data_IF_942881278254
#
_entry.id   IF_942881278254
#
_cell.length_a   1.000
_cell.length_b   1.000
_cell.length_c   1.000
_cell.angle_alpha   90.00
_cell.angle_beta   90.00
_cell.angle_gamma   90.00
#
_symmetry.space_group_name_H-M   'P 1'
#
loop_
_entity.id
_entity.type
_entity.pdbx_description
1 polymer ?
#
# COMPACT_ATOMS: atom_id res chain seq x y z
N UNK A 1 -5.65 -36.25 5.64
CA UNK A 1 -6.20 -36.22 4.18
C UNK A 1 -7.43 -35.32 4.47
N UNK A 2 -6.46 -33.62 4.40
CA UNK A 2 -7.59 -32.34 4.81
C UNK A 2 -8.45 -32.06 3.17
N UNK A 3 -9.36 -32.39 3.35
CA UNK A 3 -10.29 -31.45 2.45
C UNK A 3 -10.26 -30.09 2.55
N UNK A 4 -9.24 -29.45 1.79
CA UNK A 4 -9.13 -27.61 1.50
C UNK A 4 -10.79 -27.79 0.54
N UNK A 5 -11.55 -27.22 1.81
CA UNK A 5 -13.07 -26.68 0.63
C UNK A 5 -12.42 -25.80 0.07
N UNK A 6 -13.01 -26.38 -1.05
CA UNK A 6 -12.43 -25.19 -2.39
C UNK A 6 -13.61 -24.62 -2.54
N UNK A 7 -13.57 -23.10 -1.70
CA UNK A 7 -14.83 -22.49 -1.82
C UNK A 7 -14.83 -21.71 -3.67
N UNK A 8 -16.44 -22.17 -3.48
CA UNK A 8 -17.04 -21.43 -4.62
C UNK A 8 -16.59 -19.95 -5.18
N UNK A 9 -16.44 -20.39 -6.41
CA UNK A 9 -16.02 -18.42 -7.08
C UNK A 9 -17.32 -17.65 -6.68
N UNK A 10 -18.21 -17.72 -6.17
CA UNK A 10 -19.33 -17.40 -5.70
C UNK A 10 -18.99 -16.74 -4.22
N UNK A 11 -19.66 -15.82 -3.16
CA UNK A 11 -20.02 -15.57 -2.16
C UNK A 11 -20.66 -16.56 -1.62
N UNK A 12 -21.33 -17.18 -0.42
CA UNK A 12 -22.22 -17.48 -0.15
C UNK A 12 -23.89 -17.32 -0.58
N UNK A 13 -23.75 -16.31 -1.48
CA UNK A 13 -24.97 -15.32 -2.20
C UNK A 13 -25.14 -15.36 -3.07
N UNK A 14 -24.01 -16.65 -3.67
CA UNK A 14 -24.17 -16.91 -5.21
C UNK A 14 -23.25 -15.52 -6.43
N UNK A 15 -22.49 -14.33 -5.57
CA UNK A 15 -22.06 -13.46 -5.97
C UNK A 15 -20.85 -13.74 -6.58
N UNK A 16 -20.65 -13.75 -8.15
CA UNK A 16 -19.01 -13.75 -8.07
C UNK A 16 -18.02 -12.40 -7.83
N UNK A 17 -16.92 -13.12 -7.07
CA UNK A 17 -16.09 -12.26 -6.67
C UNK A 17 -15.69 -11.16 -7.27
N UNK A 18 -15.63 -11.48 -8.21
CA UNK A 18 -15.11 -9.81 -9.38
C UNK A 18 -16.35 -8.81 -9.27
N UNK A 19 -17.76 -9.72 -9.22
CA UNK A 19 -19.04 -8.71 -8.82
C UNK A 19 -18.85 -8.05 -7.53
N UNK A 20 -18.65 -9.15 -6.38
CA UNK A 20 -18.21 -8.32 -4.93
C UNK A 20 -17.41 -7.51 -4.96
N UNK A 21 -16.12 -7.45 -5.80
CA UNK A 21 -14.52 -6.44 -5.92
C UNK A 21 -15.37 -5.28 -6.24
N UNK A 22 -16.12 -5.14 -7.31
CA UNK A 22 -16.67 -3.81 -7.76
C UNK A 22 -17.91 -3.17 -6.61
N UNK A 23 -18.33 -3.87 -6.43
CA UNK A 23 -19.89 -3.53 -5.43
C UNK A 23 -19.06 -3.01 -4.19
N UNK A 24 -17.88 -3.48 -3.38
CA UNK A 24 -17.05 -3.14 -2.49
C UNK A 24 -16.39 -1.72 -2.87
N UNK A 25 -15.53 -1.67 -4.30
CA UNK A 25 -15.28 -0.35 -4.79
C UNK A 25 -15.91 0.92 -4.77
N UNK A 26 -17.28 0.40 -5.15
CA UNK A 26 -18.12 1.53 -5.91
C UNK A 26 -18.65 2.12 -4.28
N UNK A 27 -18.95 1.01 -3.44
CA UNK A 27 -19.62 1.50 -1.61
C UNK A 27 -18.79 2.18 -0.98
N UNK A 28 -17.44 1.65 -1.84
CA UNK A 28 -16.30 2.77 -0.97
C UNK A 28 -15.88 4.00 -0.64
N UNK A 29 -16.52 4.24 -2.58
CA UNK A 29 -16.37 5.87 -3.21
C UNK A 29 -17.88 6.31 -2.37
N UNK A 30 -18.60 5.91 -2.75
CA UNK A 30 -20.20 6.49 -2.19
C UNK A 30 -19.94 6.44 -0.69
N UNK A 31 -19.60 6.04 0.34
CA UNK A 31 -19.45 6.20 1.49
C UNK A 31 -18.11 7.15 1.61
N UNK A 32 -17.82 7.30 1.44
CA UNK A 32 -16.50 8.40 1.08
C UNK A 32 -16.62 9.84 0.46
N UNK A 33 -17.52 9.46 -0.36
CA UNK A 33 -18.15 10.89 -1.04
C UNK A 33 -19.15 11.41 0.28
N UNK A 34 -20.06 10.67 0.86
CA UNK A 34 -21.43 11.04 1.48
C UNK A 34 -20.70 11.37 3.06
N UNK A 35 -19.87 11.26 3.53
CA UNK A 35 -18.61 11.53 4.46
C UNK A 35 -18.39 13.05 4.03
N UNK A 36 -17.59 13.43 3.28
CA UNK A 36 -16.99 14.81 2.54
C UNK A 36 -18.22 15.39 2.14
N UNK A 37 -19.78 15.19 1.20
CA UNK A 37 -20.45 15.96 1.96
C UNK A 37 -20.87 16.78 2.99
N UNK A 38 -20.86 15.43 4.12
CA UNK A 38 -21.71 16.22 5.60
C UNK A 38 -20.97 17.12 5.74
N UNK A 39 -19.01 16.65 6.06
CA UNK A 39 -17.94 17.58 6.40
C UNK A 39 -18.42 18.99 5.62
N UNK A 40 -18.44 19.02 4.77
CA UNK A 40 -18.39 20.25 4.15
C UNK A 40 -19.65 21.09 4.23
N UNK A 41 -20.83 20.43 4.29
CA UNK A 41 -22.22 21.32 5.15
C UNK A 41 -21.71 21.90 6.13
N UNK A 42 -20.93 21.24 7.35
CA UNK A 42 -20.99 21.99 8.59
C UNK A 42 -19.33 22.74 8.65
N UNK A 43 -18.88 22.89 6.83
CA UNK A 43 -17.63 24.07 7.16
C UNK A 43 -16.43 23.56 7.69
N UNK A 44 -16.32 22.27 7.71
CA UNK A 44 -15.04 21.62 8.69
C UNK A 44 -13.83 21.42 8.20
N UNK A 45 -13.77 21.23 6.47
CA UNK A 45 -13.23 21.20 5.48
C UNK A 45 -13.08 22.25 4.96
N UNK A 46 -12.36 23.19 5.60
CA UNK A 46 -11.83 23.92 5.22
C UNK A 46 -9.92 24.74 5.68
N UNK A 47 -9.23 24.96 4.58
CA UNK A 47 -8.01 25.41 4.33
C UNK A 47 -7.15 24.46 3.55
N UNK A 48 -6.07 24.41 3.73
CA UNK A 48 -5.07 24.22 3.37
C UNK A 48 -4.06 23.48 4.21
N UNK A 49 -3.48 22.29 3.83
CA UNK A 49 -2.06 21.72 4.82
C UNK A 49 -2.55 20.76 5.33
N UNK A 50 -1.89 20.33 6.10
CA UNK A 50 -1.92 18.70 6.90
C UNK A 50 -2.81 18.29 7.84
N UNK A 51 -3.91 19.53 8.05
CA UNK A 51 -4.89 18.92 8.80
C UNK A 51 -6.17 18.60 7.58
N UNK A 52 -5.72 19.18 6.42
CA UNK A 52 -7.08 19.06 5.31
C UNK A 52 -6.56 17.57 5.34
N UNK A 53 -5.35 17.14 5.09
CA UNK A 53 -5.04 15.39 4.75
C UNK A 53 -4.99 14.37 5.79
N UNK A 54 -5.12 15.20 7.11
CA UNK A 54 -5.63 14.01 8.26
C UNK A 54 -7.72 13.80 8.15
N UNK A 55 -8.18 14.82 7.98
CA UNK A 55 -9.65 14.91 7.87
C UNK A 55 -9.91 13.82 6.59
N UNK A 56 -9.20 14.24 5.65
CA UNK A 56 -9.33 13.28 4.44
C UNK A 56 -9.29 11.98 4.35
N UNK A 57 -8.23 11.69 4.97
CA UNK A 57 -7.67 9.97 4.97
C UNK A 57 -7.98 9.42 6.79
N UNK A 58 -8.63 10.24 7.50
CA UNK A 58 -9.95 9.66 8.59
C UNK A 58 -11.08 9.21 8.10
N UNK A 59 -11.78 9.94 6.71
CA UNK A 59 -13.12 9.86 6.21
C UNK A 59 -12.52 8.73 5.60
N UNK A 60 -11.43 8.47 4.69
CA UNK A 60 -11.03 7.26 4.15
C UNK A 60 -11.04 5.72 4.82
N UNK A 61 -9.99 5.96 5.81
CA UNK A 61 -10.25 4.76 7.27
C UNK A 61 -11.44 4.83 7.60
N UNK A 62 -12.46 5.54 7.80
CA UNK A 62 -13.60 5.29 8.44
C UNK A 62 -14.46 4.57 7.38
N UNK A 63 -14.33 5.33 6.03
CA UNK A 63 -15.25 4.37 4.84
C UNK A 63 -14.29 2.95 4.54
N UNK A 64 -13.38 2.29 4.78
CA UNK A 64 -12.89 1.43 4.22
C UNK A 64 -13.44 0.05 5.56
N UNK A 65 -13.28 0.82 6.90
CA UNK A 65 -13.39 -0.12 7.60
C UNK A 65 -15.42 -0.61 7.80
N UNK A 66 -15.99 0.45 7.44
CA UNK A 66 -17.50 0.72 7.51
C UNK A 66 -17.52 -0.32 6.51
N UNK A 67 -17.33 -0.36 5.12
CA UNK A 67 -17.51 -1.09 4.09
C UNK A 67 -17.05 -2.38 3.95
N UNK A 68 -15.75 -2.37 3.82
CA UNK A 68 -15.15 -3.77 4.52
C UNK A 68 -15.90 -4.30 5.06
N UNK A 69 -16.28 -4.14 6.86
CA UNK A 69 -17.34 -4.96 7.11
C UNK A 69 -18.12 -5.35 6.92
N UNK A 70 -19.18 -4.11 6.59
CA UNK A 70 -20.45 -4.38 5.88
C UNK A 70 -20.72 -5.94 4.31
N UNK A 71 -19.53 -5.62 3.63
CA UNK A 71 -19.34 -6.83 2.30
C UNK A 71 -18.85 -8.15 3.39
N UNK A 72 -18.17 -8.12 4.37
CA UNK A 72 -17.85 -9.29 5.23
C UNK A 72 -18.86 -10.19 5.69
N UNK A 73 -19.47 -9.52 6.46
CA UNK A 73 -21.05 -9.37 7.52
C UNK A 73 -22.02 -9.92 6.28
N UNK A 74 -22.54 -9.24 5.54
CA UNK A 74 -23.52 -9.48 5.07
C UNK A 74 -23.63 -10.16 3.48
N UNK A 75 -22.68 -9.74 2.88
CA UNK A 75 -22.26 -10.67 1.36
C UNK A 75 -21.61 -11.61 1.26
N UNK A 76 -20.01 -12.00 2.15
CA UNK A 76 -19.05 -12.95 2.03
C UNK A 76 -20.07 -13.61 3.30
N UNK A 77 -20.50 -13.36 4.23
CA UNK A 77 -20.57 -14.35 5.27
C UNK A 77 -19.39 -14.19 6.29
N UNK A 78 -18.25 -13.54 6.61
CA UNK A 78 -17.17 -14.26 6.80
C UNK A 78 -17.08 -13.22 8.31
N UNK A 79 -16.39 -13.79 9.19
CA UNK A 79 -15.23 -12.92 10.53
C UNK A 79 -14.88 -11.80 9.91
N UNK A 80 -14.86 -10.39 10.63
CA UNK A 80 -13.66 -9.19 10.14
C UNK A 80 -12.38 -9.68 10.09
N UNK A 81 -12.10 -10.83 11.19
CA UNK A 81 -10.47 -11.39 11.72
C UNK A 81 -10.07 -12.08 10.55
N UNK A 82 -10.54 -12.37 9.56
CA UNK A 82 -10.63 -13.33 7.65
C UNK A 82 -9.48 -12.24 6.90
N UNK A 83 -9.55 -10.80 7.14
CA UNK A 83 -8.44 -9.90 7.01
C UNK A 83 -7.30 -10.27 6.56
N UNK A 84 -6.95 -10.30 8.10
CA UNK A 84 -5.19 -10.66 8.48
C UNK A 84 -5.00 -9.77 9.85
N UNK A 85 -5.83 -8.83 10.25
CA UNK A 85 -5.17 -7.84 11.25
C UNK A 85 -4.73 -8.88 12.65
N UNK A 86 -4.88 -9.99 12.49
CA UNK A 86 -4.47 -10.50 13.97
C UNK A 86 -2.48 -10.48 13.89
N UNK A 87 -2.32 -9.91 15.30
CA UNK A 87 -1.29 -9.14 15.65
C UNK A 87 -0.19 -10.67 16.87
N UNK A 88 -1.27 -11.86 16.97
CA UNK A 88 -0.40 -13.04 17.44
C UNK A 88 0.81 -13.20 16.80
N UNK A 89 1.64 -13.49 17.62
CA UNK A 89 2.62 -14.17 16.59
C UNK A 89 3.68 -13.78 15.25
N UNK A 90 3.32 -12.20 15.08
CA UNK A 90 3.49 -11.06 14.22
C UNK A 90 4.32 -10.06 14.02
N UNK A 91 4.69 -10.03 15.32
CA UNK A 91 5.79 -9.01 15.49
C UNK A 91 6.58 -9.11 14.88
N UNK A 92 7.16 -9.80 14.35
CA UNK A 92 8.55 -10.01 12.88
C UNK A 92 8.06 -9.46 11.63
N UNK A 93 7.09 -9.93 11.28
CA UNK A 93 6.44 -9.12 10.27
C UNK A 93 6.19 -8.17 9.88
N UNK A 94 6.02 -7.14 11.16
CA UNK A 94 6.53 -5.38 11.33
C UNK A 94 7.43 -5.51 11.30
N UNK A 95 8.61 -5.97 11.84
CA UNK A 95 10.08 -5.96 11.96
C UNK A 95 10.77 -5.80 10.37
N UNK A 96 10.31 -7.25 9.95
CA UNK A 96 10.57 -7.24 8.13
C UNK A 96 9.87 -6.22 7.35
N UNK A 97 8.76 -5.78 7.15
CA UNK A 97 8.39 -4.87 6.41
C UNK A 97 9.06 -3.61 7.05
N UNK A 98 9.72 -3.21 8.32
CA UNK A 98 10.54 -2.16 8.28
C UNK A 98 12.06 -2.21 7.34
N UNK A 99 12.48 -3.40 7.97
CA UNK A 99 14.14 -3.95 7.55
C UNK A 99 13.96 -3.80 6.13
N UNK A 100 12.91 -4.29 5.70
CA UNK A 100 12.59 -4.13 3.77
C UNK A 100 12.70 -2.97 3.27
N UNK A 101 11.82 -1.90 3.36
CA UNK A 101 12.22 -0.62 3.07
C UNK A 101 13.08 0.20 3.36
N UNK A 102 13.70 -0.11 4.67
CA UNK A 102 15.08 0.48 4.74
C UNK A 102 16.30 0.25 3.92
N UNK A 103 16.14 -1.23 3.57
CA UNK A 103 17.09 -2.02 2.69
C UNK A 103 16.83 -1.10 1.55
N UNK A 104 15.37 -1.05 0.83
CA UNK A 104 15.24 -0.68 -0.52
C UNK A 104 15.48 0.62 -0.65
N UNK A 105 15.43 1.26 0.27
CA UNK A 105 15.73 3.42 0.01
C UNK A 105 17.05 3.34 0.57
N UNK A 106 18.05 2.53 1.31
CA UNK A 106 19.39 2.70 1.65
C UNK A 106 20.08 2.21 0.46
N UNK A 107 19.81 1.25 -0.53
CA UNK A 107 20.29 0.78 -1.70
C UNK A 107 20.12 2.15 -2.78
N UNK A 108 18.50 2.46 -3.24
CA UNK A 108 18.34 3.05 -4.30
C UNK A 108 18.56 4.77 -3.59
N UNK A 109 18.41 5.50 -2.36
CA UNK A 109 19.20 6.43 -2.28
C UNK A 109 20.64 6.42 -2.76
N UNK A 110 21.24 5.76 -2.09
CA UNK A 110 22.85 5.49 -2.12
C UNK A 110 22.94 5.07 -3.80
N UNK A 111 22.49 4.59 -4.84
CA UNK A 111 22.79 4.68 -6.03
C UNK A 111 22.50 5.91 -6.79
N UNK A 112 21.11 6.41 -6.38
CA UNK A 112 20.68 7.77 -6.33
C UNK A 112 21.70 8.71 -6.08
N UNK A 113 22.63 8.51 -5.55
CA UNK A 113 23.69 9.59 -4.62
C UNK A 113 24.93 9.67 -5.23
N UNK A 114 25.30 8.32 -5.23
CA UNK A 114 26.78 8.22 -5.89
C UNK A 114 26.72 8.14 -7.54
N UNK A 115 25.64 8.05 -8.06
CA UNK A 115 25.37 8.97 -9.47
C UNK A 115 25.23 9.74 -9.64
N UNK A 116 25.05 11.08 -9.07
CA UNK A 116 24.76 11.98 -8.67
C UNK A 116 23.43 12.77 -9.66
N UNK A 117 22.45 11.66 -9.30
CA UNK A 117 21.36 11.66 -9.79
C UNK A 117 20.67 12.74 -8.99
N UNK A 118 20.73 12.28 -7.72
CA UNK A 118 20.57 13.67 -6.35
C UNK A 118 21.75 13.80 -5.46
N UNK A 119 21.41 15.42 -5.43
CA UNK A 119 22.08 16.06 -4.43
C UNK A 119 21.70 16.04 -3.13
N UNK A 120 22.27 15.89 -2.20
CA UNK A 120 21.99 16.31 -0.40
C UNK A 120 22.49 17.42 -0.17
N UNK A 121 21.45 18.29 -0.02
CA UNK A 121 21.77 19.68 0.38
C UNK A 121 21.94 20.74 1.90
N UNK A 122 21.19 19.31 2.69
CA UNK A 122 20.94 19.82 4.05
C UNK A 122 19.86 19.12 4.81
N UNK A 123 20.11 18.99 6.23
CA UNK A 123 18.87 18.03 7.30
C UNK A 123 18.23 19.27 8.28
N UNK A 124 17.10 19.12 7.77
CA UNK A 124 16.60 20.36 8.67
C UNK A 124 15.36 19.44 9.71
N UNK A 125 15.50 19.80 11.11
CA UNK A 125 14.76 18.93 12.22
C UNK A 125 13.34 19.57 12.23
N UNK A 126 12.48 18.83 11.92
CA UNK A 126 11.17 19.41 11.90
C UNK A 126 9.80 18.09 12.91
N UNK A 127 10.00 17.86 14.58
CA UNK A 127 9.42 17.15 15.14
C UNK A 127 8.18 16.68 14.55
N UNK A 128 7.64 17.91 14.29
CA UNK A 128 6.29 17.61 14.47
C UNK A 128 5.71 17.34 12.59
N UNK A 129 6.00 17.48 11.94
CA UNK A 129 6.06 17.08 10.68
C UNK A 129 6.29 15.31 10.50
N UNK A 130 7.17 15.39 11.25
CA UNK A 130 7.83 13.87 11.53
C UNK A 130 6.77 13.09 12.43
N UNK A 131 6.70 13.44 13.19
CA UNK A 131 5.68 12.91 13.71
C UNK A 131 3.87 12.47 13.20
N UNK A 132 3.42 13.54 12.78
CA UNK A 132 2.31 14.00 12.23
C UNK A 132 2.45 12.81 10.96
N UNK A 133 3.02 13.12 10.63
CA UNK A 133 3.35 12.40 8.63
C UNK A 133 3.39 10.88 9.04
N UNK A 134 4.33 10.17 10.24
CA UNK A 134 4.47 9.06 10.22
C UNK A 134 2.69 8.63 10.82
N UNK A 135 1.79 9.08 11.75
CA UNK A 135 0.80 9.21 11.74
C UNK A 135 -0.22 9.16 10.70
N UNK A 136 0.19 10.39 9.63
CA UNK A 136 -0.98 9.93 8.48
C UNK A 136 -0.22 9.17 7.35
N UNK A 137 1.06 8.64 7.31
CA UNK A 137 0.99 7.32 6.00
C UNK A 137 0.72 5.98 6.96
N UNK A 138 0.89 6.22 8.53
CA UNK A 138 0.03 4.82 9.18
C UNK A 138 -1.44 4.82 8.66
N UNK A 139 -2.15 5.56 8.93
CA UNK A 139 -3.30 5.67 8.54
C UNK A 139 -3.23 5.32 6.53
N UNK A 140 -2.70 5.98 5.96
CA UNK A 140 -2.73 5.72 4.33
C UNK A 140 -2.71 4.20 4.31
N UNK A 141 -1.01 3.34 4.90
CA UNK A 141 -0.98 2.22 5.21
C UNK A 141 -1.94 1.05 4.94
N UNK A 142 -3.13 1.56 6.61
CA UNK A 142 -4.09 0.94 6.76
C UNK A 142 -5.04 0.85 5.57
N UNK A 143 -5.39 2.16 5.30
CA UNK A 143 -6.78 2.13 4.19
C UNK A 143 -6.06 0.89 3.48
N UNK A 144 -5.17 1.37 2.46
CA UNK A 144 -5.29 0.53 1.52
C UNK A 144 -4.47 -0.19 1.34
N UNK A 145 -3.94 -1.19 2.39
CA UNK A 145 -3.46 -2.21 2.18
C UNK A 145 -5.36 -3.03 3.00
N UNK A 146 -6.08 -2.37 3.80
CA UNK A 146 -6.81 -3.43 4.20
C UNK A 146 -7.90 -3.25 2.64
N UNK A 147 -8.10 -2.18 1.92
CA UNK A 147 -8.81 -2.07 1.18
C UNK A 147 -7.98 -3.06 -0.54
N UNK A 148 -6.82 -3.47 -0.68
CA UNK A 148 -6.48 -3.88 -1.59
C UNK A 148 -5.86 -5.39 -1.18
N UNK A 149 -5.32 -6.17 0.18
CA UNK A 149 -4.49 -7.27 0.47
C UNK A 149 -5.63 -7.65 1.46
N UNK A 150 -6.24 -7.08 2.24
CA UNK A 150 -7.39 -8.05 3.19
C UNK A 150 -8.39 -8.25 2.01
N UNK A 151 -9.06 -6.84 1.76
CA UNK A 151 -10.67 -7.63 0.69
C UNK A 151 -10.21 -7.87 -0.43
N UNK A 152 -9.56 -7.10 -1.40
CA UNK A 152 -9.73 -7.39 -3.03
C UNK A 152 -8.89 -8.61 -2.94
N UNK A 153 -7.50 -8.95 -2.55
CA UNK A 153 -6.53 -10.10 -2.87
C UNK A 153 -7.39 -10.97 -1.78
N UNK A 154 -7.55 -11.02 -0.73
CA UNK A 154 -8.01 -11.81 -0.27
C UNK A 154 -9.68 -12.77 -0.81
N UNK A 155 -10.36 -11.57 -1.52
CA UNK A 155 -11.69 -12.29 -1.74
C UNK A 155 -10.84 -13.28 -2.94
N UNK A 156 -9.96 -12.72 -3.90
CA UNK A 156 -9.86 -12.87 -5.65
C UNK A 156 -9.06 -14.62 -4.69
N UNK A 157 -8.28 -14.73 -3.61
CA UNK A 157 -7.47 -15.45 -3.25
C UNK A 157 -8.22 -16.99 -3.07
N UNK A 158 -9.79 -16.48 -2.35
CA UNK A 158 -11.00 -17.66 -2.69
C UNK A 158 -11.43 -18.24 -3.65
N UNK A 159 -10.81 -17.92 -4.62
CA UNK A 159 -11.09 -18.44 -6.15
C UNK A 159 -11.01 -19.39 -6.47
N UNK A 160 -10.79 -20.26 -7.44
CA UNK A 160 -10.06 -21.36 -8.29
C UNK A 160 -8.41 -20.46 -8.83
N UNK A 161 -9.13 -18.85 -8.82
CA UNK A 161 -7.51 -18.46 -9.64
C UNK A 161 -6.37 -18.57 -9.14
N UNK A 162 -5.47 -18.57 -10.21
CA UNK A 162 -4.06 -18.73 -10.02
C UNK A 162 -3.10 -17.65 -8.72
N UNK A 163 -2.37 -18.06 -7.16
CA UNK A 163 -2.61 -17.05 -6.67
C UNK A 163 -1.85 -15.95 -7.45
N UNK A 164 -0.69 -15.65 -8.29
CA UNK A 164 0.01 -15.04 -8.64
C UNK A 164 -1.06 -13.87 -9.83
N UNK A 165 -1.66 -14.86 -10.59
CA UNK A 165 -3.18 -13.85 -11.28
C UNK A 165 -3.86 -12.90 -10.26
N UNK A 166 -3.95 -13.80 -9.40
CA UNK A 166 -5.08 -12.85 -8.20
C UNK A 166 -4.23 -11.77 -7.43
N UNK A 167 -2.56 -11.82 -7.33
CA UNK A 167 -1.81 -10.83 -6.94
C UNK A 167 -1.67 -9.81 -8.09
N UNK A 168 -1.86 -10.52 -9.37
CA UNK A 168 -1.37 -9.02 -10.56
C UNK A 168 -2.68 -8.38 -10.90
N UNK A 169 -3.78 -9.06 -10.36
CA UNK A 169 -4.62 -8.55 -10.66
C UNK A 169 -5.37 -6.95 -9.34
N UNK A 170 -4.95 -7.73 -8.15
CA UNK A 170 -4.96 -6.69 -7.28
C UNK A 170 -3.89 -5.17 -7.09
N UNK A 171 -2.85 -5.67 -8.05
CA UNK A 171 -1.58 -5.15 -7.79
C UNK A 171 -1.89 -4.33 -9.08
N UNK A 172 -2.92 -4.49 -10.37
CA UNK A 172 -3.62 -3.41 -11.36
C UNK A 172 -4.55 -2.34 -11.07
N UNK A 173 -5.36 -3.69 -9.87
CA UNK A 173 -6.15 -2.35 -9.32
C UNK A 173 -5.59 -1.56 -8.30
N UNK A 174 -4.90 -1.40 -7.91
CA UNK A 174 -3.78 -0.53 -7.05
C UNK A 174 -3.38 0.52 -7.89
N UNK A 175 -2.35 0.25 -8.47
CA UNK A 175 -2.13 1.39 -9.75
C UNK A 175 -2.98 2.02 -10.57
N UNK A 176 -4.38 1.49 -10.79
CA UNK A 176 -5.35 2.55 -11.41
C UNK A 176 -6.05 3.49 -10.55
N UNK A 177 -5.85 2.67 -8.98
CA UNK A 177 -6.88 3.91 -7.84
C UNK A 177 -5.44 5.18 -8.09
N UNK A 178 -4.37 5.14 -8.07
CA UNK A 178 -3.41 5.83 -8.60
C UNK A 178 -3.61 7.15 -10.01
N UNK A 179 -4.18 6.74 -11.03
CA UNK A 179 -4.50 7.27 -12.34
C UNK A 179 -4.60 9.11 -12.00
N UNK A 180 -5.21 9.19 -10.72
CA UNK A 180 -5.35 10.97 -10.81
C UNK A 180 -4.37 11.67 -10.07
N UNK A 181 -3.26 10.78 -9.71
CA UNK A 181 -2.11 11.26 -8.90
C UNK A 181 -1.55 12.47 -9.97
N UNK A 182 -0.83 13.76 -9.01
CA UNK A 182 -0.25 14.22 -9.66
C UNK A 182 1.41 13.50 -10.70
N UNK A 183 1.28 14.04 -11.36
CA UNK A 183 2.78 13.82 -12.52
C UNK A 183 2.77 11.68 -12.81
N UNK A 184 1.98 11.74 -12.62
CA UNK A 184 1.41 10.27 -13.47
C UNK A 184 2.04 10.10 -14.90
N UNK A 185 2.71 9.19 -14.75
CA UNK A 185 3.55 8.50 -16.45
C UNK A 185 3.66 7.01 -16.45
N UNK A 186 4.03 6.48 -17.50
CA UNK A 186 4.03 5.03 -17.70
C UNK A 186 5.16 4.55 -16.76
N UNK A 187 6.16 5.45 -16.32
CA UNK A 187 7.09 4.23 -15.77
C UNK A 187 6.93 4.36 -14.05
N UNK A 188 6.01 5.64 -13.35
CA UNK A 188 5.24 5.73 -12.38
C UNK A 188 4.44 4.49 -11.93
N UNK A 189 3.67 4.55 -12.86
CA UNK A 189 2.47 3.59 -13.57
C UNK A 189 2.64 1.97 -13.29
N UNK A 190 3.48 1.65 -14.00
CA UNK A 190 4.71 0.42 -13.93
C UNK A 190 4.80 -0.14 -12.30
N UNK A 191 5.84 1.26 -12.07
CA UNK A 191 5.87 0.89 -10.82
C UNK A 191 5.24 0.76 -9.72
N UNK A 192 4.20 1.30 -9.58
CA UNK A 192 2.93 1.09 -8.95
C UNK A 192 2.45 -0.68 -8.73
N UNK A 193 1.76 -0.54 -9.96
CA UNK A 193 1.86 -2.01 -9.98
C UNK A 193 3.03 -3.03 -9.58
N UNK A 194 4.15 -2.88 -9.60
CA UNK A 194 5.57 -3.51 -9.39
C UNK A 194 5.19 -3.58 -7.47
N UNK A 195 4.99 -2.17 -6.78
CA UNK A 195 4.94 -2.01 -5.65
C UNK A 195 3.63 -2.68 -4.81
N UNK A 196 2.52 -2.75 -6.13
CA UNK A 196 1.37 -3.33 -5.69
C UNK A 196 1.75 -4.79 -5.50
N UNK A 197 2.65 -5.33 -6.40
CA UNK A 197 2.99 -6.93 -6.10
C UNK A 197 4.27 -7.39 -5.00
N UNK A 198 4.94 -6.27 -4.77
CA UNK A 198 5.62 -6.41 -3.97
C UNK A 198 4.95 -6.42 -2.44
N UNK A 199 4.01 -5.01 -2.30
CA UNK A 199 2.93 -5.32 -1.12
C UNK A 199 2.11 -6.43 -0.33
N UNK A 200 1.77 -7.42 -1.53
CA UNK A 200 1.12 -8.15 -2.18
C UNK A 200 1.37 -9.85 -1.61
N UNK A 201 2.73 -9.68 -1.79
CA UNK A 201 3.61 -10.24 -2.16
C UNK A 201 3.83 -11.90 -0.59
N UNK A 202 3.87 -11.28 0.38
CA UNK A 202 3.75 -11.88 1.74
C UNK A 202 2.45 -12.15 1.90
N UNK A 203 1.33 -11.53 1.51
CA UNK A 203 0.06 -11.98 1.52
C UNK A 203 0.02 -12.98 1.19
N UNK A 204 0.32 -13.46 -0.35
CA UNK A 204 -0.57 -14.52 -0.49
C UNK A 204 0.11 -15.99 0.49
N UNK A 205 0.79 -15.47 0.78
CA UNK A 205 1.51 -17.12 1.79
C UNK A 205 0.83 -17.06 3.39
N UNK A 206 0.92 -15.67 3.88
CA UNK A 206 0.69 -15.31 5.30
C UNK A 206 -0.87 -15.02 5.36
N UNK A 207 -1.18 -14.53 4.43
CA UNK A 207 -2.88 -14.16 4.84
C UNK A 207 -3.13 -13.23 6.02
N UNK A 208 -2.07 -12.45 6.53
CA UNK A 208 -1.37 -11.74 7.11
C UNK A 208 -1.49 -10.03 6.58
N UNK A 209 -1.95 -9.05 7.25
CA UNK A 209 -1.54 -7.71 6.61
C UNK A 209 -0.64 -6.76 7.40
N UNK A 210 0.04 -7.54 8.67
CA UNK A 210 1.24 -6.67 9.61
C UNK A 210 2.24 -6.24 8.57
N UNK A 211 2.74 -7.33 7.76
CA UNK A 211 4.10 -7.53 6.66
C UNK A 211 3.69 -6.30 5.72
N UNK A 212 2.78 -5.96 4.95
CA UNK A 212 2.65 -5.06 4.19
C UNK A 212 2.05 -3.86 4.60
N UNK A 213 1.43 -3.61 5.58
CA UNK A 213 1.37 -2.44 6.50
C UNK A 213 2.56 -2.14 6.95
N UNK A 214 3.34 -2.47 7.62
CA UNK A 214 4.55 -1.94 8.21
C UNK A 214 5.27 -1.81 6.48
N UNK A 215 5.54 -2.19 5.73
CA UNK A 215 6.71 -2.16 4.35
C UNK A 215 6.03 -1.05 3.87
N UNK A 216 4.63 -0.56 3.65
CA UNK A 216 4.05 0.44 3.06
C UNK A 216 4.13 1.70 3.94
N UNK A 217 3.80 1.31 5.04
CA UNK A 217 3.76 2.75 6.35
C UNK A 217 5.25 3.32 5.92
N UNK A 218 6.40 2.34 6.15
CA UNK A 218 7.68 3.00 6.14
C UNK A 218 8.51 3.11 4.56
N UNK A 219 7.79 2.30 3.44
CA UNK A 219 7.90 2.77 2.19
C UNK A 219 7.62 4.46 1.61
N UNK A 220 6.44 4.60 2.82
CA UNK A 220 6.44 6.30 2.04
C UNK A 220 6.87 6.97 3.00
N UNK A 221 7.11 6.61 4.65
CA UNK A 221 7.44 7.42 5.29
C UNK A 221 9.14 7.95 4.98
N UNK A 222 9.89 6.68 4.87
CA UNK A 222 10.83 7.28 4.23
C UNK A 222 11.06 7.97 3.42
N UNK A 223 10.29 7.48 1.92
CA UNK A 223 10.50 8.25 0.72
C UNK A 223 10.27 9.63 1.41
N UNK A 224 9.11 10.18 2.07
CA UNK A 224 9.21 11.57 1.75
C UNK A 224 9.45 12.55 3.02
N UNK A 225 8.81 12.46 4.23
CA UNK A 225 9.44 12.68 5.20
C UNK A 225 10.59 12.92 5.49
N UNK A 226 11.35 11.45 5.43
CA UNK A 226 12.70 11.18 5.36
C UNK A 226 13.45 11.79 4.50
N UNK A 227 13.41 11.25 3.56
CA UNK A 227 14.41 11.64 2.20
C UNK A 227 14.20 12.45 1.41
N UNK A 228 12.48 13.10 1.18
CA UNK A 228 12.33 14.20 0.89
C UNK A 228 12.23 14.37 -0.95
N UNK A 229 11.75 13.13 -0.88
CA UNK A 229 11.28 12.83 -2.32
C UNK A 229 9.76 13.03 -2.13
N UNK A 230 9.27 13.58 -3.01
CA UNK A 230 7.56 13.43 -3.68
C UNK A 230 6.64 11.96 -3.25
N UNK A 231 5.99 11.73 -2.70
CA UNK A 231 5.24 10.22 -2.68
C UNK A 231 4.14 10.05 -3.18
N UNK A 232 4.52 9.17 -5.03
CA UNK A 232 3.37 9.02 -5.42
C UNK A 232 2.87 10.33 -6.27
N UNK A 233 3.78 11.42 -6.28
CA UNK A 233 3.57 12.67 -6.74
C UNK A 233 3.08 13.95 -6.15
N UNK A 234 3.32 13.54 -4.56
CA UNK A 234 2.19 14.55 -3.34
C UNK A 234 3.70 14.80 -2.66
N UNK A 235 3.55 16.13 -2.65
CA UNK A 235 4.60 16.82 -0.74
C UNK A 235 3.28 16.77 0.31
N UNK A 236 3.59 16.29 1.14
CA UNK A 236 2.58 16.63 2.43
C UNK A 236 3.26 16.81 3.66
N UNK A 237 4.09 17.24 3.75
CA UNK A 237 4.85 17.76 5.09
C UNK A 237 6.09 18.76 4.69
N UNK A 238 7.21 18.70 5.48
CA UNK A 238 8.71 19.57 5.35
C UNK A 238 9.04 18.03 5.44
N UNK A 239 10.25 18.16 4.99
CA UNK A 239 11.28 17.05 5.39
C UNK A 239 12.27 17.12 6.01
N UNK A 240 12.95 15.75 6.09
CA UNK A 240 14.25 15.65 7.29
C UNK A 240 15.13 15.86 6.27
N UNK A 241 14.89 15.59 5.46
CA UNK A 241 16.47 15.88 4.11
C UNK A 241 16.25 16.67 3.32
N UNK A 242 16.44 17.88 2.77
CA UNK A 242 16.60 18.57 1.38
C UNK A 242 17.33 18.20 0.58
N UNK A 243 16.54 17.91 -0.32
CA UNK A 243 17.50 16.84 -1.90
C UNK A 243 17.16 18.03 -3.23
N UNK A 244 18.08 18.31 -3.72
CA UNK A 244 17.85 18.77 -4.82
C UNK A 244 18.12 17.21 -5.70
N UNK A 245 16.95 17.67 -6.84
CA UNK A 245 17.15 16.60 -8.28
C UNK A 245 17.57 17.38 -9.46
N UNK A 246 18.78 16.96 -10.01
CA UNK A 246 18.85 17.70 -11.28
C UNK A 246 18.03 16.92 -11.70
N UNK A 247 17.93 17.80 -13.28
CA UNK A 247 16.73 17.73 -14.05
C UNK A 247 15.95 16.31 -13.99
N UNK A 248 14.50 16.34 -14.04
CA UNK A 248 13.54 15.34 -14.35
C UNK A 248 14.27 14.05 -14.84
N UNK A 249 14.93 12.72 -14.82
CA UNK A 249 15.37 11.80 -15.11
C UNK A 249 14.60 10.43 -14.63
N UNK A 250 14.92 9.31 -15.60
CA UNK A 250 14.15 8.41 -15.23
C UNK A 250 14.75 7.57 -14.17
N UNK A 251 16.37 8.19 -13.62
CA UNK A 251 16.88 7.29 -12.14
C UNK A 251 16.65 7.74 -11.14
N UNK A 252 15.97 9.11 -10.61
CA UNK A 252 16.02 9.75 -9.97
C UNK A 252 14.17 10.12 -9.21
N UNK A 253 13.45 9.66 -10.85
CA UNK A 253 11.91 9.28 -10.68
C UNK A 253 11.22 10.66 -10.55
N UNK A 254 12.42 11.94 -10.50
CA UNK A 254 11.78 12.93 -10.79
C UNK A 254 11.00 13.74 -10.38
N UNK A 255 9.26 14.01 -10.53
CA UNK A 255 8.43 14.84 -9.68
C UNK A 255 7.19 13.75 -9.27
N UNK A 256 7.60 12.64 -9.16
CA UNK A 256 6.36 11.68 -9.16
C UNK A 256 7.51 10.72 -7.53
N UNK A 257 8.86 11.16 -7.89
CA UNK A 257 9.56 10.90 -6.49
C UNK A 257 10.01 9.69 -7.10
N UNK A 258 11.10 8.75 -5.74
CA UNK A 258 11.43 7.57 -6.46
C UNK A 258 10.78 6.19 -7.01
N UNK A 259 9.47 6.46 -7.05
CA UNK A 259 8.61 5.17 -7.62
C UNK A 259 8.31 5.87 -8.79
N UNK A 260 8.66 6.75 -9.56
CA UNK A 260 9.12 7.19 -10.75
C UNK A 260 10.14 7.01 -11.50
N UNK A 261 11.23 6.05 -10.80
CA UNK A 261 12.55 5.62 -11.00
C UNK A 261 12.40 4.42 -11.77
N UNK A 262 13.51 3.73 -12.26
CA UNK A 262 14.10 2.88 -13.01
C UNK A 262 15.01 1.86 -11.89
N UNK A 263 15.52 2.79 -10.47
CA UNK A 263 15.80 1.89 -9.98
C UNK A 263 15.14 1.33 -9.02
N UNK A 264 13.38 1.79 -8.70
CA UNK A 264 12.44 1.88 -7.82
C UNK A 264 11.86 0.36 -8.60
N UNK A 265 12.38 0.08 -10.33
CA UNK A 265 11.75 -0.80 -10.93
C UNK A 265 12.21 -2.15 -10.67
N UNK A 266 13.44 -1.92 -10.35
CA UNK A 266 14.83 -2.96 -10.16
C UNK A 266 14.72 -3.38 -8.92
N UNK A 267 14.44 -2.86 -8.17
CA UNK A 267 14.31 -3.02 -6.61
C UNK A 267 13.17 -3.48 -5.97
N UNK A 268 12.08 -2.79 -6.67
CA UNK A 268 10.89 -3.47 -6.28
C UNK A 268 10.52 -5.35 -7.26
N UNK A 269 10.88 -5.27 -8.46
CA UNK A 269 10.98 -6.62 -9.18
C UNK A 269 11.72 -7.04 -8.12
N UNK A 270 13.19 -7.37 -7.54
CA UNK A 270 13.87 -8.31 -7.20
C UNK A 270 13.53 -8.55 -5.47
N UNK A 271 12.96 -7.81 -4.91
CA UNK A 271 12.43 -7.92 -3.58
C UNK A 271 11.44 -8.66 -3.73
N UNK A 272 10.67 -8.68 -4.27
CA UNK A 272 9.16 -9.32 -5.08
C UNK A 272 9.39 -10.44 -4.98
N UNK A 273 10.27 -10.91 -6.09
CA UNK A 273 11.08 -12.37 -6.19
C UNK A 273 11.68 -13.08 -5.03
N UNK A 274 12.30 -11.82 -4.19
CA UNK A 274 12.60 -12.20 -3.12
C UNK A 274 11.87 -13.22 -2.14
N UNK A 275 10.91 -12.55 -2.44
CA UNK A 275 9.82 -12.63 -1.31
C UNK A 275 9.14 -14.15 -1.50
N UNK A 276 9.00 -13.84 -2.43
CA UNK A 276 8.29 -15.23 -3.40
C UNK A 276 9.19 -16.59 -3.32
N UNK A 277 10.49 -16.34 -3.69
CA UNK A 277 11.38 -16.97 -3.43
C UNK A 277 11.53 -17.85 -2.22
N UNK A 278 11.64 -17.05 -0.96
CA UNK A 278 11.79 -17.43 0.63
C UNK A 278 10.53 -17.93 0.83
N UNK A 279 9.34 -17.82 0.68
CA UNK A 279 8.49 -18.65 0.89
C UNK A 279 8.31 -19.87 0.45
N UNK A 280 8.18 -19.81 -0.68
CA UNK A 280 8.03 -21.10 -1.79
C UNK A 280 9.65 -22.11 -1.70
N UNK A 281 10.95 -21.88 -0.72
CA UNK A 281 11.70 -22.67 -0.57
C UNK A 281 11.92 -23.00 1.19
N UNK A 282 10.82 -21.79 1.75
CA UNK A 282 10.96 -22.16 3.28
C UNK A 282 10.16 -22.94 3.60
N UNK A 283 8.98 -23.09 2.81
CA UNK A 283 7.74 -23.87 2.75
C UNK A 283 7.84 -25.55 3.01
N UNK A 284 8.95 -26.11 2.83
CA UNK A 284 9.63 -27.59 2.68
C UNK A 284 9.91 -27.72 4.33
N UNK A 285 10.48 -26.65 4.75
CA UNK A 285 10.49 -26.85 6.78
C UNK A 285 8.92 -26.25 7.34
N UNK A 286 8.15 -25.32 7.31
CA UNK A 286 7.43 -24.52 7.69
C UNK A 286 6.10 -25.25 7.38
N UNK A 287 5.61 -26.28 7.78
CA UNK A 287 3.90 -27.06 7.89
C UNK A 287 3.62 -26.39 9.56
N UNK A 288 3.76 -25.07 9.43
CA UNK A 288 3.50 -24.49 11.21
C UNK A 288 2.79 -22.98 10.59
N UNK A 289 2.15 -22.66 10.08
CA UNK A 289 1.49 -21.67 9.94
C UNK A 289 0.08 -21.95 9.57
#
# INVERSE_FOLDING_TARGET
MEQQDHESFFSPKGIPAFASIIIFLVSFFIVMSLFHSVLNLFSVVRGYGMGYFFIGEGVMLLSVFIVTFLMMRFLDRRPFSDLGFSLKGRGTDILYGFLMAVLIYAIGFGVCLLTGHIEFVGVHFHWSDLLLSGLFFAMVAIVEETMMRGYVLGRLLRTRLNKFISLLISSLLFALLHLMNPNVAFLPMLNLVLGGLLLGASYLYTRNLWFPISLHFFWNWIQGPVLGYEVSGNRFCETLFSLRLPANNLINGGAFGFEGSLVCTVLATLFTLFIIWWFEHSSQGMRRY
#
